data_IF_337353243225
#
_entry.id   IF_337353243225
#
_cell.length_a   1.000
_cell.length_b   1.000
_cell.length_c   1.000
_cell.angle_alpha   90.00
_cell.angle_beta   90.00
_cell.angle_gamma   90.00
#
_symmetry.space_group_name_H-M   'P 1'
#
loop_
_entity.id
_entity.type
_entity.pdbx_description
1 polymer ?
#
# COMPACT_ATOMS: atom_id res chain seq x y z
N UNK A 1 -37.46 11.46 -68.98
CA UNK A 1 -37.08 10.60 -67.96
C UNK A 1 -36.17 11.75 -67.93
N UNK A 2 -35.34 12.05 -68.61
CA UNK A 2 -33.72 12.42 -68.86
C UNK A 2 -33.98 13.83 -68.02
N UNK A 3 -34.85 14.97 -68.59
CA UNK A 3 -35.20 16.22 -67.78
C UNK A 3 -35.35 15.96 -66.02
N UNK A 4 -36.26 15.23 -66.10
CA UNK A 4 -36.58 14.63 -63.66
C UNK A 4 -35.37 14.15 -63.62
N UNK A 5 -34.35 13.51 -64.19
CA UNK A 5 -32.76 13.06 -63.77
C UNK A 5 -32.26 14.56 -63.70
N UNK A 6 -32.12 15.26 -64.63
CA UNK A 6 -31.10 16.45 -64.65
C UNK A 6 -32.15 18.04 -63.46
N UNK A 7 -33.26 17.55 -63.21
CA UNK A 7 -34.05 18.37 -62.33
C UNK A 7 -33.49 18.19 -61.34
N UNK A 8 -33.74 16.53 -60.86
CA UNK A 8 -33.06 16.37 -59.55
C UNK A 8 -31.63 16.32 -59.13
N UNK A 9 -30.70 16.49 -60.13
CA UNK A 9 -29.32 16.66 -59.58
C UNK A 9 -29.33 18.46 -59.77
N UNK A 10 -29.58 19.31 -59.91
CA UNK A 10 -29.85 20.55 -59.73
C UNK A 10 -30.59 21.60 -58.51
N UNK A 11 -30.93 20.38 -58.03
CA UNK A 11 -31.91 20.02 -56.68
C UNK A 11 -30.63 20.32 -55.53
N UNK A 12 -29.67 19.00 -55.93
CA UNK A 12 -28.78 18.52 -54.82
C UNK A 12 -27.95 19.19 -54.46
N UNK A 13 -27.79 18.97 -53.32
CA UNK A 13 -26.88 19.92 -51.99
C UNK A 13 -25.47 18.98 -51.73
N UNK A 14 -24.35 19.45 -51.18
CA UNK A 14 -23.33 18.68 -50.99
C UNK A 14 -23.53 18.50 -49.38
N UNK A 15 -23.80 16.54 -49.37
CA UNK A 15 -23.89 16.23 -48.35
C UNK A 15 -25.45 15.54 -47.93
N UNK A 16 -26.30 15.45 -49.16
CA UNK A 16 -27.42 14.64 -49.56
C UNK A 16 -27.41 13.36 -49.81
N UNK A 17 -26.19 13.55 -50.64
CA UNK A 17 -25.90 11.48 -50.74
C UNK A 17 -24.50 11.56 -51.15
N UNK A 18 -24.02 10.83 -50.53
CA UNK A 18 -22.23 10.54 -51.10
C UNK A 18 -21.87 9.75 -52.48
N UNK A 19 -23.28 9.55 -53.21
CA UNK A 19 -23.09 9.33 -54.65
C UNK A 19 -24.33 9.41 -55.29
N UNK A 20 -24.62 9.46 -56.32
CA UNK A 20 -25.75 9.60 -57.11
C UNK A 20 -25.44 8.24 -58.35
N UNK A 21 -26.35 7.78 -58.15
CA UNK A 21 -26.10 6.03 -59.89
C UNK A 21 -26.97 6.66 -60.51
N UNK A 22 -27.25 6.44 -61.93
CA UNK A 22 -27.78 6.69 -62.62
C UNK A 22 -27.89 5.81 -63.33
N UNK A 23 -29.09 5.05 -63.46
CA UNK A 23 -29.00 3.34 -63.79
C UNK A 23 -30.33 2.97 -64.62
N UNK A 24 -30.19 2.27 -65.69
CA UNK A 24 -31.32 2.18 -66.63
C UNK A 24 -31.63 0.26 -66.82
N UNK A 25 -32.75 0.36 -66.39
CA UNK A 25 -33.10 -1.59 -66.46
C UNK A 25 -33.21 -2.10 -67.95
N UNK A 26 -32.56 -3.55 -67.76
CA UNK A 26 -32.56 -4.30 -68.77
C UNK A 26 -33.84 -3.48 -70.02
N UNK A 27 -33.23 -3.54 -71.42
CA UNK A 27 -34.34 -3.89 -72.41
C UNK A 27 -33.53 -2.89 -73.73
N UNK A 28 -33.90 -3.02 -74.89
CA UNK A 28 -33.79 -2.63 -75.97
C UNK A 28 -33.09 -1.35 -76.40
N UNK A 29 -32.36 -1.02 -77.64
CA UNK A 29 -31.51 -0.22 -77.77
C UNK A 29 -32.25 0.87 -77.76
N UNK A 30 -33.45 1.52 -78.42
CA UNK A 30 -34.37 2.01 -78.33
C UNK A 30 -34.39 3.51 -76.77
N UNK A 31 -34.27 2.60 -75.64
CA UNK A 31 -33.95 3.45 -74.74
C UNK A 31 -32.85 4.14 -74.22
N UNK A 32 -31.67 4.30 -75.22
CA UNK A 32 -30.46 4.32 -74.72
C UNK A 32 -30.66 6.27 -75.61
N UNK A 33 -31.06 6.69 -76.48
CA UNK A 33 -31.02 8.03 -76.72
C UNK A 33 -31.67 9.22 -75.57
N UNK A 34 -32.52 8.39 -74.88
CA UNK A 34 -32.84 9.45 -73.32
C UNK A 34 -31.64 10.33 -73.32
N UNK A 35 -30.73 9.37 -72.57
CA UNK A 35 -29.21 9.44 -71.82
C UNK A 35 -28.45 10.09 -73.00
N UNK A 36 -28.70 10.30 -74.10
CA UNK A 36 -27.90 10.64 -75.37
C UNK A 36 -28.36 12.89 -75.07
N UNK A 37 -28.81 13.38 -74.01
CA UNK A 37 -29.00 14.66 -73.87
C UNK A 37 -27.96 15.71 -73.29
N UNK A 38 -28.15 16.58 -73.67
CA UNK A 38 -27.21 18.21 -73.21
C UNK A 38 -27.09 18.67 -71.54
N UNK A 39 -28.82 18.27 -71.31
CA UNK A 39 -28.91 18.81 -70.15
C UNK A 39 -29.05 18.33 -69.05
N UNK A 40 -28.86 16.69 -69.19
CA UNK A 40 -28.64 15.98 -68.41
C UNK A 40 -27.17 16.16 -68.44
N UNK A 41 -26.47 16.31 -69.44
CA UNK A 41 -24.38 16.07 -69.22
C UNK A 41 -24.37 17.24 -68.84
N UNK A 42 -24.70 18.22 -68.83
CA UNK A 42 -24.44 19.36 -67.91
C UNK A 42 -25.02 19.25 -66.42
N UNK A 43 -26.16 18.85 -66.15
CA UNK A 43 -26.51 19.10 -64.76
C UNK A 43 -25.72 17.68 -64.10
N UNK A 44 -24.96 16.81 -64.95
CA UNK A 44 -24.06 15.80 -64.15
C UNK A 44 -22.66 16.24 -63.83
N UNK A 45 -22.45 17.14 -64.96
CA UNK A 45 -21.25 18.16 -65.20
C UNK A 45 -21.39 18.92 -63.46
N UNK A 46 -22.38 19.37 -63.65
CA UNK A 46 -22.51 20.86 -62.23
C UNK A 46 -22.76 19.76 -60.94
N UNK A 47 -23.10 18.87 -60.99
CA UNK A 47 -23.34 17.88 -59.67
C UNK A 47 -22.58 18.00 -58.09
N UNK A 48 -22.91 18.71 -57.35
CA UNK A 48 -21.97 18.90 -56.52
C UNK A 48 -22.07 17.41 -55.41
N UNK A 49 -22.76 16.50 -55.76
CA UNK A 49 -22.38 15.12 -55.46
C UNK A 49 -21.88 14.09 -56.59
N UNK A 50 -20.67 13.11 -56.56
CA UNK A 50 -20.41 12.70 -57.83
C UNK A 50 -21.73 11.67 -58.28
N UNK A 51 -21.75 11.84 -59.28
CA UNK A 51 -22.61 10.75 -60.07
C UNK A 51 -21.95 9.75 -61.28
N UNK A 52 -22.20 8.51 -60.55
CA UNK A 52 -21.98 7.50 -61.68
C UNK A 52 -23.21 6.91 -62.92
N UNK A 53 -22.93 5.76 -63.59
CA UNK A 53 -23.33 5.55 -64.31
C UNK A 53 -23.83 4.23 -64.84
N UNK A 54 -24.97 3.25 -65.01
CA UNK A 54 -25.02 2.16 -65.18
C UNK A 54 -25.95 1.67 -66.32
N UNK A 55 -25.76 2.38 -67.86
CA UNK A 55 -27.24 2.44 -68.24
C UNK A 55 -27.27 1.56 -69.81
N UNK A 56 -25.90 1.42 -69.97
CA UNK A 56 -25.71 0.12 -71.05
C UNK A 56 -24.29 -0.11 -71.29
N UNK A 57 -24.10 -1.20 -73.08
CA UNK A 57 -23.39 -2.17 -72.70
C UNK A 57 -21.83 -1.10 -73.25
N UNK A 58 -21.00 -2.02 -73.27
CA UNK A 58 -19.35 -1.66 -73.32
C UNK A 58 -18.97 -0.91 -74.78
N UNK A 59 -19.94 -0.87 -75.65
CA UNK A 59 -20.16 -0.39 -77.03
C UNK A 59 -20.84 1.19 -77.36
N UNK A 60 -22.03 1.25 -76.59
CA UNK A 60 -22.90 2.07 -76.51
C UNK A 60 -22.73 3.36 -76.02
N UNK A 61 -21.62 4.17 -75.72
CA UNK A 61 -21.32 5.30 -74.48
C UNK A 61 -22.57 6.42 -75.09
N UNK A 62 -23.19 6.71 -74.12
CA UNK A 62 -24.35 7.92 -74.04
C UNK A 62 -23.70 9.26 -73.55
N UNK A 63 -23.60 10.31 -73.73
CA UNK A 63 -23.75 11.81 -73.52
C UNK A 63 -23.38 11.73 -71.79
N UNK A 64 -24.21 10.93 -71.29
CA UNK A 64 -24.72 10.45 -69.87
C UNK A 64 -23.72 9.96 -69.04
N UNK A 65 -22.95 8.97 -69.88
CA UNK A 65 -21.81 8.06 -69.41
C UNK A 65 -20.87 8.64 -69.82
N UNK A 66 -20.64 9.57 -70.67
CA UNK A 66 -19.03 10.87 -70.78
C UNK A 66 -19.17 11.52 -69.89
N UNK A 67 -19.96 11.85 -68.84
CA UNK A 67 -19.99 13.43 -68.39
C UNK A 67 -19.92 12.96 -67.14
N UNK A 68 -20.38 11.50 -66.81
CA UNK A 68 -20.06 10.97 -65.15
C UNK A 68 -18.80 10.51 -65.08
N UNK A 69 -18.86 10.52 -63.65
CA UNK A 69 -17.39 10.49 -62.59
C UNK A 69 -16.84 8.85 -63.11
N UNK A 70 -17.72 8.01 -63.17
CA UNK A 70 -17.52 6.41 -63.48
C UNK A 70 -18.82 6.08 -64.04
N UNK A 71 -18.47 5.32 -65.41
CA UNK A 71 -19.35 4.66 -66.40
C UNK A 71 -19.47 3.21 -65.89
N UNK A 72 -20.18 2.40 -66.18
CA UNK A 72 -20.32 0.92 -65.75
C UNK A 72 -21.32 0.17 -66.98
N UNK A 73 -20.65 -0.77 -67.48
CA UNK A 73 -21.43 -1.41 -68.74
C UNK A 73 -22.73 -1.83 -68.24
N UNK A 74 -23.33 -2.24 -66.62
CA UNK A 74 -24.64 -2.70 -66.25
C UNK A 74 -24.78 -1.68 -64.79
N UNK A 75 -25.88 -1.97 -64.22
CA UNK A 75 -26.36 -1.37 -63.17
C UNK A 75 -25.98 -2.21 -62.07
N UNK A 76 -25.70 -3.76 -62.43
CA UNK A 76 -24.83 -4.67 -61.68
C UNK A 76 -23.34 -4.15 -61.47
N UNK A 77 -22.95 -4.12 -62.35
CA UNK A 77 -21.55 -3.93 -62.14
C UNK A 77 -20.89 -2.62 -61.11
N UNK A 78 -21.85 -1.31 -61.55
CA UNK A 78 -22.12 -0.16 -60.94
C UNK A 78 -22.58 -0.55 -59.73
N UNK A 79 -23.54 -1.28 -59.05
CA UNK A 79 -24.16 -1.58 -57.56
C UNK A 79 -22.71 -2.15 -57.38
N UNK A 80 -22.18 -3.33 -57.80
CA UNK A 80 -20.85 -3.91 -57.36
C UNK A 80 -19.60 -2.93 -57.09
N UNK A 81 -19.64 -2.30 -57.93
CA UNK A 81 -18.63 -1.54 -57.56
C UNK A 81 -18.64 -0.09 -56.20
N UNK A 82 -19.87 0.57 -56.08
CA UNK A 82 -20.33 0.85 -54.72
C UNK A 82 -20.44 -0.11 -53.54
N UNK A 83 -20.48 -0.97 -53.97
CA UNK A 83 -20.66 -2.11 -52.71
C UNK A 83 -19.32 -2.22 -52.08
N UNK A 84 -18.31 -2.75 -53.44
CA UNK A 84 -16.81 -2.68 -53.38
C UNK A 84 -16.74 -1.18 -51.91
N UNK A 85 -16.54 -0.08 -52.77
CA UNK A 85 -16.25 1.14 -51.87
C UNK A 85 -17.19 1.43 -50.54
N UNK A 86 -18.15 0.90 -50.19
CA UNK A 86 -19.23 0.94 -48.80
C UNK A 86 -18.03 0.13 -47.69
N UNK A 87 -17.87 -1.20 -48.30
CA UNK A 87 -17.08 -2.18 -47.57
C UNK A 87 -15.75 -1.84 -47.37
N UNK A 88 -15.09 -1.64 -48.47
CA UNK A 88 -13.67 -1.09 -47.51
C UNK A 88 -13.55 0.15 -47.38
N UNK A 89 -14.58 1.10 -46.85
CA UNK A 89 -14.73 2.16 -46.10
C UNK A 89 -14.91 1.54 -44.68
N UNK A 90 -15.73 0.71 -44.78
CA UNK A 90 -16.26 -0.26 -43.25
C UNK A 90 -15.15 -0.83 -42.98
N UNK A 91 -14.44 -1.81 -43.41
CA UNK A 91 -13.57 -2.46 -43.40
C UNK A 91 -12.17 -1.21 -42.02
N UNK A 92 -11.69 -0.43 -43.14
CA UNK A 92 -10.84 0.43 -42.65
C UNK A 92 -11.30 0.69 -41.18
N UNK A 93 -12.25 1.64 -41.44
CA UNK A 93 -13.36 1.77 -39.82
C UNK A 93 -13.13 0.62 -38.63
N UNK A 94 -13.43 -0.22 -39.16
CA UNK A 94 -13.57 -1.78 -38.41
C UNK A 94 -11.83 -2.03 -37.80
N UNK A 95 -11.06 -1.68 -38.79
CA UNK A 95 -9.59 -1.75 -38.34
C UNK A 95 -9.11 -0.62 -37.43
N UNK A 96 -9.26 0.77 -37.61
CA UNK A 96 -9.13 1.73 -37.18
C UNK A 96 -9.60 0.98 -35.73
N UNK A 97 -10.81 1.17 -35.35
CA UNK A 97 -11.45 1.06 -34.34
C UNK A 97 -10.71 -0.29 -33.11
N UNK A 98 -10.79 -1.29 -33.94
CA UNK A 98 -9.77 -2.35 -33.16
C UNK A 98 -8.22 -2.13 -32.87
N UNK A 99 -7.70 -1.33 -33.87
CA UNK A 99 -6.31 -0.78 -33.23
C UNK A 99 -6.50 0.45 -32.25
N UNK A 100 -7.28 1.32 -32.02
CA UNK A 100 -7.21 2.12 -31.01
C UNK A 100 -8.43 1.46 -29.78
N UNK A 101 -8.74 0.60 -29.60
CA UNK A 101 -8.93 -0.77 -28.50
C UNK A 101 -8.18 -1.39 -27.80
N UNK A 102 -7.18 -1.78 -28.96
CA UNK A 102 -5.59 -2.62 -28.15
C UNK A 102 -5.03 -1.51 -27.69
N UNK A 103 -4.79 -0.34 -28.36
CA UNK A 103 -4.06 0.32 -27.56
C UNK A 103 -4.62 1.15 -26.01
N UNK A 104 -6.15 1.27 -26.22
CA UNK A 104 -6.65 1.61 -24.70
C UNK A 104 -6.73 0.53 -24.01
N UNK A 105 -6.53 -1.28 -24.12
CA UNK A 105 -6.58 -2.01 -23.41
C UNK A 105 -5.50 -2.31 -22.73
N UNK A 106 -4.10 -1.86 -23.43
CA UNK A 106 -2.52 -2.03 -22.97
C UNK A 106 -1.86 -1.32 -22.31
N UNK A 107 -2.79 0.43 -22.85
CA UNK A 107 -2.41 1.06 -22.10
C UNK A 107 -3.13 0.93 -20.45
N UNK A 108 -4.30 0.66 -20.31
CA UNK A 108 -5.62 0.05 -18.99
C UNK A 108 -4.50 -1.15 -18.18
N UNK A 109 -3.92 -2.37 -18.93
CA UNK A 109 -3.24 -3.40 -18.08
C UNK A 109 -2.05 -2.47 -17.42
N UNK A 110 -1.44 -1.72 -18.21
CA UNK A 110 0.01 -1.44 -17.91
C UNK A 110 -0.29 -0.09 -16.57
N UNK A 111 -1.32 0.27 -16.52
CA UNK A 111 -1.51 1.43 -15.22
C UNK A 111 -1.82 0.78 -14.15
N UNK A 112 -2.86 -0.86 -14.75
CA UNK A 112 -3.33 -1.92 -13.45
C UNK A 112 -2.09 -2.32 -12.91
N UNK A 113 -1.29 -2.32 -13.86
CA UNK A 113 0.61 -3.29 -13.03
C UNK A 113 1.02 -2.54 -12.00
N UNK A 114 1.24 -1.05 -12.55
CA UNK A 114 2.06 0.07 -11.95
C UNK A 114 0.63 0.38 -10.41
N UNK A 115 -0.25 0.20 -10.85
CA UNK A 115 -1.01 0.01 -9.54
C UNK A 115 -1.22 -0.61 -8.32
N UNK A 116 -0.59 -2.06 -8.94
CA UNK A 116 -0.73 -3.76 -8.21
C UNK A 116 0.53 -3.60 -7.53
N UNK A 117 2.11 -3.20 -8.53
CA UNK A 117 3.15 -2.93 -7.87
C UNK A 117 3.62 -1.65 -6.65
N UNK A 118 2.92 -0.61 -7.00
CA UNK A 118 2.75 0.39 -5.72
C UNK A 118 2.06 -0.29 -4.08
N UNK A 119 0.80 -0.79 -4.67
CA UNK A 119 0.13 -1.41 -3.92
C UNK A 119 0.92 -2.30 -3.23
N UNK A 120 1.58 -3.21 -4.13
CA UNK A 120 2.39 -4.37 -3.08
C UNK A 120 3.46 -3.33 -2.53
N UNK A 121 4.07 -2.59 -2.81
CA UNK A 121 5.26 -1.67 -2.17
C UNK A 121 4.47 -0.53 -0.66
N UNK A 122 3.58 -0.41 -1.13
CA UNK A 122 2.84 0.39 0.03
C UNK A 122 2.50 -0.91 1.48
N UNK A 123 1.97 -2.03 0.86
CA UNK A 123 2.31 -2.93 2.01
C UNK A 123 2.98 -3.14 2.23
N UNK A 124 3.77 -3.42 1.83
CA UNK A 124 5.86 -4.05 2.43
C UNK A 124 6.17 -2.68 3.21
N UNK A 125 6.26 -1.32 3.17
CA UNK A 125 6.52 -0.74 3.63
C UNK A 125 5.29 -0.59 5.66
N UNK A 126 4.17 -0.94 4.88
CA UNK A 126 3.10 -0.78 6.14
C UNK A 126 3.69 -1.72 7.09
N UNK A 127 4.07 -3.39 6.93
CA UNK A 127 4.14 -4.34 7.34
C UNK A 127 6.30 -3.88 7.93
N UNK A 128 6.94 -3.02 7.40
CA UNK A 128 8.27 -2.81 8.11
C UNK A 128 7.52 -1.95 9.06
N UNK A 129 7.20 -1.06 8.82
CA UNK A 129 6.57 0.53 9.66
C UNK A 129 5.70 -0.53 11.57
N UNK A 130 5.14 -1.84 11.09
CA UNK A 130 4.36 -1.73 12.22
C UNK A 130 5.50 -3.05 12.69
N UNK A 131 6.21 -3.66 12.05
CA UNK A 131 7.48 -4.64 12.79
C UNK A 131 8.33 -3.93 13.37
N UNK A 132 9.25 -2.59 13.11
CA UNK A 132 9.53 -1.81 13.97
C UNK A 132 8.76 -1.14 14.96
N UNK A 133 7.66 -0.97 15.39
CA UNK A 133 6.85 0.18 16.51
C UNK A 133 7.01 -1.19 17.19
N UNK A 134 6.33 -2.47 16.94
CA UNK A 134 6.40 -3.93 17.50
C UNK A 134 7.50 -3.65 18.72
N UNK A 135 8.93 -3.88 17.70
CA UNK A 135 10.45 -3.91 18.16
C UNK A 135 10.18 -2.36 19.09
N UNK A 136 10.06 -1.16 18.65
CA UNK A 136 10.41 -0.31 19.40
C UNK A 136 9.77 -0.19 20.90
N UNK A 137 8.00 -0.84 20.73
CA UNK A 137 7.70 -1.47 21.94
C UNK A 137 7.94 -2.06 22.84
N UNK A 138 8.51 -3.47 22.47
CA UNK A 138 8.72 -4.34 23.39
C UNK A 138 9.99 -3.36 24.12
N UNK A 139 11.22 -3.17 23.25
CA UNK A 139 12.59 -2.37 23.98
C UNK A 139 12.07 -0.90 25.11
N UNK A 140 10.83 -0.40 24.66
CA UNK A 140 10.32 0.68 25.79
C UNK A 140 10.24 0.17 26.74
N UNK A 141 9.09 -1.29 26.80
CA UNK A 141 8.38 -1.61 27.75
C UNK A 141 9.76 -2.66 28.57
N UNK A 142 11.18 -3.40 28.11
CA UNK A 142 12.50 -3.31 28.63
C UNK A 142 13.35 -2.56 29.75
N UNK A 143 13.16 -1.42 28.56
CA UNK A 143 13.68 -0.08 29.78
C UNK A 143 12.91 0.44 31.07
N UNK A 144 11.76 0.41 30.92
CA UNK A 144 10.64 0.64 31.95
C UNK A 144 10.98 -0.34 33.34
N UNK A 145 10.87 -1.88 33.24
CA UNK A 145 11.05 -3.35 33.67
C UNK A 145 12.60 -2.91 34.55
N UNK A 146 13.42 -2.60 33.63
CA UNK A 146 14.53 -2.87 34.18
C UNK A 146 14.67 -0.91 34.99
N UNK A 147 14.41 0.05 34.80
CA UNK A 147 14.20 1.48 35.92
C UNK A 147 13.26 1.08 36.72
N UNK A 148 12.16 0.46 36.75
CA UNK A 148 11.85 -0.20 38.43
C UNK A 148 12.03 -1.54 38.71
N UNK A 149 12.89 -1.86 38.47
CA UNK A 149 14.15 -2.99 38.92
C UNK A 149 15.00 -2.45 39.92
N UNK A 150 15.20 -1.22 39.33
CA UNK A 150 16.82 -0.69 39.79
C UNK A 150 16.32 0.01 40.81
N UNK A 151 15.22 1.11 40.60
CA UNK A 151 15.27 1.56 42.04
C UNK A 151 14.53 1.41 43.25
N UNK A 152 14.23 -0.09 42.85
CA UNK A 152 13.66 -0.73 44.23
C UNK A 152 14.71 -1.42 45.25
N UNK A 153 15.88 -1.77 43.99
CA UNK A 153 16.63 -2.47 44.30
C UNK A 153 17.85 -1.80 44.83
N UNK A 154 18.17 -1.23 44.61
CA UNK A 154 19.01 -0.14 44.89
C UNK A 154 18.66 0.84 46.11
N UNK A 155 17.15 0.77 46.86
CA UNK A 155 17.07 1.83 47.83
C UNK A 155 16.74 0.28 48.58
N UNK A 156 16.80 -1.18 48.73
CA UNK A 156 16.28 -1.68 49.61
C UNK A 156 18.24 -2.29 49.69
N UNK A 157 18.75 -2.53 49.38
CA UNK A 157 20.02 -2.87 49.42
C UNK A 157 20.91 -1.63 50.02
N UNK A 158 20.50 -0.41 49.74
CA UNK A 158 21.01 0.87 50.48
C UNK A 158 20.51 0.42 51.89
N UNK A 159 19.44 0.80 52.26
CA UNK A 159 18.82 0.89 53.33
C UNK A 159 19.09 -0.31 54.79
N UNK A 160 19.58 -1.36 53.61
CA UNK A 160 19.62 -2.98 54.38
C UNK A 160 20.97 -2.93 54.74
N UNK A 161 22.02 -2.22 54.22
CA UNK A 161 23.58 -2.15 54.44
C UNK A 161 23.24 -1.16 55.41
N UNK A 162 23.11 0.12 55.04
CA UNK A 162 22.97 1.18 56.45
C UNK A 162 22.44 0.49 57.86
N UNK A 163 21.48 0.00 57.49
CA UNK A 163 20.72 -1.07 59.05
C UNK A 163 21.57 -1.82 59.76
N UNK A 164 22.19 -2.69 58.90
CA UNK A 164 23.55 -3.17 59.32
C UNK A 164 24.50 -2.51 59.75
N UNK A 165 24.61 -1.54 59.30
CA UNK A 165 26.31 -0.71 60.06
C UNK A 165 26.17 -0.54 61.37
N UNK A 166 24.79 0.30 61.48
CA UNK A 166 23.79 0.91 62.78
C UNK A 166 24.19 -0.33 63.76
N UNK A 167 23.19 -1.20 63.65
CA UNK A 167 23.03 -2.26 64.21
C UNK A 167 24.76 -2.81 64.69
N UNK A 168 25.53 -3.13 63.92
CA UNK A 168 26.96 -3.22 64.55
C UNK A 168 27.15 -2.47 65.35
N UNK A 169 27.59 -1.47 65.01
CA UNK A 169 27.70 0.17 65.82
C UNK A 169 27.25 -0.16 67.13
N UNK A 170 25.83 -0.23 67.24
CA UNK A 170 25.06 -0.40 68.73
C UNK A 170 25.30 -1.30 69.22
N UNK A 171 25.41 -2.38 68.73
CA UNK A 171 26.13 -3.36 69.45
C UNK A 171 27.75 -3.78 70.42
N UNK A 172 28.47 -3.19 69.51
CA UNK A 172 29.68 -2.92 69.82
C UNK A 172 29.85 -1.51 70.79
N UNK A 173 29.05 -0.57 70.43
CA UNK A 173 29.25 0.26 71.68
C UNK A 173 28.80 -0.29 73.07
N UNK A 174 27.34 -0.99 72.87
CA UNK A 174 26.84 -1.60 74.12
C UNK A 174 28.13 -2.76 75.28
N UNK A 175 28.22 -3.79 74.14
CA UNK A 175 29.46 -4.27 74.61
C UNK A 175 30.97 -3.24 75.44
N UNK A 176 31.18 -2.11 74.82
CA UNK A 176 32.42 -1.15 75.17
C UNK A 176 32.09 -0.82 76.61
N UNK A 177 30.72 -0.59 76.62
CA UNK A 177 30.51 0.04 77.85
C UNK A 177 30.28 -0.90 79.20
N UNK A 178 29.60 -2.17 78.55
CA UNK A 178 29.42 -2.97 79.61
C UNK A 178 30.89 -3.30 80.16
N UNK A 179 31.92 -3.15 79.38
CA UNK A 179 33.52 -3.96 79.57
C UNK A 179 34.07 -2.62 80.35
N UNK A 180 33.82 -1.55 80.15
CA UNK A 180 33.96 -0.10 81.24
C UNK A 180 33.87 0.17 82.52
N UNK A 181 32.27 -0.43 82.48
CA UNK A 181 31.38 -0.39 83.83
C UNK A 181 32.38 -1.54 84.69
N UNK A 182 32.59 -2.88 84.06
CA UNK A 182 33.21 -4.05 84.78
C UNK A 182 34.61 -3.37 85.50
N UNK A 183 35.66 -2.28 84.37
CA UNK A 183 36.82 -2.05 84.88
C UNK A 183 36.97 -1.11 85.69
N UNK A 184 35.70 -0.54 86.01
CA UNK A 184 35.42 0.72 86.74
C UNK A 184 34.86 0.17 88.12
N UNK A 185 34.39 -1.35 88.06
CA UNK A 185 33.54 -1.72 89.59
C UNK A 185 35.05 -2.33 89.94
N UNK A 186 35.70 -3.03 89.45
CA UNK A 186 37.04 -3.49 90.05
C UNK A 186 38.15 -2.18 90.74
N UNK A 187 38.18 -1.20 90.24
CA UNK A 187 39.04 -0.04 90.74
C UNK A 187 38.10 0.87 92.05
N UNK A 188 37.15 0.00 92.34
CA UNK A 188 36.43 0.64 93.91
C UNK A 188 35.30 1.19 94.67
N UNK A 189 34.68 2.12 93.75
CA UNK A 189 33.90 3.04 93.76
C UNK A 189 32.74 2.48 93.60
N UNK A 190 31.72 1.89 94.30
CA UNK A 190 30.21 1.35 94.62
C UNK A 190 30.74 -0.10 93.53
N UNK A 191 31.06 -1.01 94.05
CA UNK A 191 31.06 -2.50 93.04
C UNK A 191 29.59 -2.54 93.11
N UNK A 192 29.03 -2.37 93.32
CA UNK A 192 26.74 -3.38 93.40
C UNK A 192 26.03 -2.82 91.93
N UNK A 193 26.47 -1.24 92.51
CA UNK A 193 26.04 -0.43 91.67
C UNK A 193 26.66 -0.50 89.73
N UNK A 194 27.68 -0.54 89.90
CA UNK A 194 28.54 -0.85 88.42
C UNK A 194 28.52 -2.64 87.53
N UNK A 195 28.22 -3.80 88.71
CA UNK A 195 27.74 -4.86 88.37
C UNK A 195 26.60 -4.95 88.04
N UNK A 196 25.01 -4.17 88.60
CA UNK A 196 24.09 -4.06 88.67
C UNK A 196 23.97 -3.82 86.76
N UNK A 197 24.51 -2.33 86.30
CA UNK A 197 24.81 -1.80 85.26
C UNK A 197 25.50 -2.20 84.05
N UNK A 198 26.09 -2.80 84.51
CA UNK A 198 26.90 -3.82 83.26
C UNK A 198 26.34 -5.27 83.53
N UNK A 199 25.23 -6.09 84.06
CA UNK A 199 24.36 -6.73 83.96
C UNK A 199 22.95 -6.40 82.77
N UNK A 200 22.58 -5.32 83.17
CA UNK A 200 21.51 -4.79 82.44
C UNK A 200 22.05 -4.50 81.01
N UNK A 201 23.46 -4.26 80.42
CA UNK A 201 23.64 -3.65 79.22
C UNK A 201 23.73 -5.04 78.55
N UNK A 202 24.66 -6.08 79.42
CA UNK A 202 24.53 -7.70 78.69
C UNK A 202 23.42 -7.46 78.17
N UNK A 203 22.47 -7.69 78.74
CA UNK A 203 20.95 -8.08 78.70
C UNK A 203 20.68 -7.60 77.84
N UNK A 204 20.83 -5.93 77.64
CA UNK A 204 20.09 -5.53 76.26
C UNK A 204 21.44 -5.45 75.24
N UNK A 205 22.27 -5.79 75.34
CA UNK A 205 23.10 -5.98 73.58
C UNK A 205 22.97 -7.46 73.08
N UNK A 206 22.26 -8.60 74.58
CA UNK A 206 21.52 -9.35 74.07
C UNK A 206 20.21 -9.37 72.94
N UNK A 207 19.44 -8.58 74.23
CA UNK A 207 17.83 -8.37 73.42
C UNK A 207 18.08 -7.26 72.34
N UNK A 208 19.27 -6.50 71.98
CA UNK A 208 18.91 -5.53 70.63
C UNK A 208 19.71 -6.63 69.55
N UNK A 209 20.48 -7.54 70.25
CA UNK A 209 20.96 -8.76 69.18
C UNK A 209 19.67 -9.59 68.59
N UNK A 210 18.85 -9.86 69.76
CA UNK A 210 17.66 -10.38 69.10
C UNK A 210 16.60 -10.07 69.15
N UNK A 211 16.15 -8.71 69.51
CA UNK A 211 15.22 -7.76 69.48
C UNK A 211 15.02 -8.41 67.98
N UNK A 212 13.27 -7.48 67.43
CA UNK A 212 12.86 -8.43 66.36
C UNK A 212 13.46 -7.47 64.99
N UNK A 213 14.71 -8.47 64.58
CA UNK A 213 14.98 -8.32 63.57
C UNK A 213 13.46 -9.30 62.39
N UNK A 214 13.14 -9.81 63.07
CA UNK A 214 12.06 -10.29 62.52
C UNK A 214 10.64 -9.56 62.40
N UNK A 215 10.50 -8.60 61.94
CA UNK A 215 9.56 -7.87 61.46
C UNK A 215 10.25 -6.98 60.40
N UNK A 216 10.75 -7.18 59.59
CA UNK A 216 10.56 -6.89 57.89
C UNK A 216 9.56 -7.82 57.29
N UNK A 217 7.89 -8.24 57.11
CA UNK A 217 7.31 -8.37 56.68
C UNK A 217 7.99 -8.14 55.27
N UNK A 218 8.51 -8.63 54.43
CA UNK A 218 9.00 -8.26 52.67
C UNK A 218 7.45 -8.23 52.60
N UNK A 219 7.36 -6.26 51.89
CA UNK A 219 6.48 -6.02 51.79
C UNK A 219 5.61 -6.68 50.48
N UNK A 220 4.42 -7.17 51.28
CA UNK A 220 3.68 -7.63 50.35
C UNK A 220 3.78 -8.15 49.16
N UNK A 221 4.79 -9.30 48.61
CA UNK A 221 5.22 -9.63 47.20
C UNK A 221 3.78 -9.57 46.92
N UNK A 222 3.23 -8.41 46.29
CA UNK A 222 1.92 -8.38 45.04
C UNK A 222 2.67 -9.32 43.71
N UNK A 223 2.74 -10.28 43.93
CA UNK A 223 3.33 -11.21 43.01
C UNK A 223 2.28 -11.36 41.43
N UNK A 224 2.32 -10.39 40.92
CA UNK A 224 2.04 -10.67 39.72
C UNK A 224 2.65 -11.59 39.26
N UNK A 225 1.94 -13.07 38.94
CA UNK A 225 2.64 -14.76 38.67
C UNK A 225 3.67 -13.82 37.73
N UNK A 226 4.86 -13.75 37.65
CA UNK A 226 5.97 -14.19 36.93
C UNK A 226 7.02 -14.36 37.70
N UNK A 227 7.72 -15.80 37.85
CA UNK A 227 8.43 -15.59 38.90
C UNK A 227 9.71 -15.41 38.34
N UNK A 228 10.63 -14.65 39.07
CA UNK A 228 11.71 -13.90 38.74
C UNK A 228 12.54 -14.61 39.42
N UNK A 229 12.67 -16.00 39.62
CA UNK A 229 13.31 -16.44 41.11
C UNK A 229 14.80 -16.72 41.30
N UNK A 230 15.52 -16.31 40.11
CA UNK A 230 17.11 -16.46 40.27
C UNK A 230 17.73 -14.97 39.03
N UNK A 231 18.29 -14.33 39.86
CA UNK A 231 19.71 -13.04 39.10
C UNK A 231 20.17 -13.87 38.18
N UNK A 232 20.42 -14.96 38.06
CA UNK A 232 20.90 -15.67 37.09
C UNK A 232 20.19 -16.20 35.59
N UNK A 233 18.80 -16.39 36.08
CA UNK A 233 18.08 -16.61 34.88
C UNK A 233 17.88 -14.62 34.34
N UNK A 234 17.56 -13.62 34.95
CA UNK A 234 17.25 -12.83 34.24
C UNK A 234 19.01 -12.18 33.58
N UNK A 235 19.88 -12.56 34.08
CA UNK A 235 21.19 -12.10 33.91
C UNK A 235 21.64 -12.57 32.26
N UNK A 236 21.00 -14.52 32.56
CA UNK A 236 21.11 -14.90 31.22
C UNK A 236 20.49 -14.33 29.95
N UNK A 237 19.05 -13.97 30.64
CA UNK A 237 17.87 -13.65 29.39
C UNK A 237 18.39 -12.66 28.67
N UNK A 238 19.42 -11.04 29.97
CA UNK A 238 19.83 -10.03 29.34
C UNK A 238 21.20 -10.57 28.30
N UNK A 239 22.12 -11.43 28.82
CA UNK A 239 23.00 -11.92 28.18
C UNK A 239 22.82 -12.76 26.57
N UNK A 240 21.38 -13.31 26.72
CA UNK A 240 20.74 -14.41 25.72
C UNK A 240 20.46 -13.44 24.37
N UNK A 241 19.74 -11.99 25.06
CA UNK A 241 19.16 -10.87 23.78
C UNK A 241 19.99 -10.41 23.29
N UNK A 242 21.66 -10.45 23.81
CA UNK A 242 22.84 -9.72 23.03
C UNK A 242 23.99 -11.02 22.62
N UNK A 243 23.48 -11.55 21.50
CA UNK A 243 24.15 -11.92 20.09
C UNK A 243 23.30 -11.32 18.84
N UNK A 244 25.21 -10.56 18.26
CA UNK A 244 25.24 -9.76 16.63
C UNK A 244 25.00 -11.07 15.78
N UNK A 245 25.11 -12.83 16.09
CA UNK A 245 25.09 -13.23 15.29
C UNK A 245 23.69 -13.89 14.11
N UNK A 246 22.46 -13.43 15.11
CA UNK A 246 20.84 -13.45 14.29
C UNK A 246 20.39 -12.43 13.59
N UNK A 247 21.34 -11.32 13.74
CA UNK A 247 21.16 -9.96 12.32
C UNK A 247 21.93 -10.92 11.09
N UNK A 248 22.66 -11.58 11.17
CA UNK A 248 23.29 -12.03 9.65
C UNK A 248 22.29 -13.13 8.88
N UNK A 249 21.53 -13.69 8.99
CA UNK A 249 20.77 -14.72 8.00
C UNK A 249 19.15 -13.62 7.37
N UNK A 250 19.01 -12.32 7.59
CA UNK A 250 18.21 -11.70 6.74
C UNK A 250 19.09 -10.63 5.40
N UNK A 251 19.92 -11.26 5.26
CA UNK A 251 19.97 -10.89 3.87
C UNK A 251 19.70 -11.88 2.70
#
# INVERSE_FOLDING_TARGET
>A
MAQGCADFLADLSPGDADVVAIIRGGGDKAGLEEFDNADLARAIHASPVPVVTGIGHREDISLADAAAHAAFPTPGEAGRALSLVSNGRAAVARKRRETEREKIKNELSSSQQKLGEQKGEIARLRNSVELAERVARRCRAQADDAHKWIDVHLVEDAVVRIRRRAHRLATAFISLCAVLLVQVAVWGFLPWVCLAAAGVLVVLSVWVSWGPTRAVTPLKRQRSRRDWSSTQEWRDRVLRSRTPSQLRSLR
#
